data_IF_656552310598
#
_entry.id   IF_656552310598
#
_cell.length_a   1.000
_cell.length_b   1.000
_cell.length_c   1.000
_cell.angle_alpha   90.00
_cell.angle_beta   90.00
_cell.angle_gamma   90.00
#
_symmetry.space_group_name_H-M   'P 1'
#
loop_
_entity.id
_entity.type
_entity.pdbx_description
1 polymer ?
#
# COMPACT_ATOMS: atom_id res chain seq x y z
N UNK A 1 -9.82 4.50 59.70
CA UNK A 1 -9.05 4.63 59.02
C UNK A 1 -7.51 4.14 58.90
N UNK A 2 -7.55 3.08 58.11
CA UNK A 2 -6.90 3.71 56.43
C UNK A 2 -6.59 2.75 55.35
N UNK A 3 -6.03 1.38 55.89
CA UNK A 3 -6.04 -0.29 55.68
C UNK A 3 -6.35 -1.00 54.66
N UNK A 4 -8.09 -0.73 54.46
CA UNK A 4 -8.44 -1.64 53.50
C UNK A 4 -8.99 -0.95 52.05
N UNK A 5 -8.76 0.42 51.87
CA UNK A 5 -8.86 1.27 50.52
C UNK A 5 -8.14 1.53 49.84
N UNK A 6 -6.56 0.84 50.49
CA UNK A 6 -5.15 1.01 49.23
C UNK A 6 -5.25 0.13 48.32
N UNK A 7 -5.26 -1.67 48.93
CA UNK A 7 -5.55 -3.12 48.22
C UNK A 7 -6.41 -2.63 47.10
N UNK A 8 -7.21 -2.06 47.05
CA UNK A 8 -8.09 -2.12 45.80
C UNK A 8 -8.26 -1.00 44.60
N UNK A 9 -7.56 0.06 45.34
CA UNK A 9 -6.55 1.26 44.37
C UNK A 9 -5.54 0.29 43.20
N UNK A 10 -4.95 0.08 43.98
CA UNK A 10 -3.54 -0.68 43.66
C UNK A 10 -3.90 -1.44 42.37
N UNK A 11 -4.99 -2.70 42.36
CA UNK A 11 -5.57 -3.29 41.45
C UNK A 11 -6.03 -2.96 40.36
N UNK A 12 -7.00 -1.23 40.62
CA UNK A 12 -7.17 -1.03 39.34
C UNK A 12 -6.03 -0.37 38.76
N UNK A 13 -5.21 0.50 39.24
CA UNK A 13 -4.29 1.50 38.48
C UNK A 13 -3.16 0.23 37.88
N UNK A 14 -3.50 -1.11 38.17
CA UNK A 14 -2.59 -2.26 37.97
C UNK A 14 -3.47 -3.00 36.56
N UNK A 15 -4.29 -2.52 36.34
CA UNK A 15 -5.62 -2.90 35.49
C UNK A 15 -5.29 -1.40 34.02
N UNK A 16 -4.68 -0.46 34.43
CA UNK A 16 -5.30 0.67 33.59
C UNK A 16 -3.91 1.05 32.67
N UNK A 17 -2.51 0.10 33.97
CA UNK A 17 -1.28 0.54 33.22
C UNK A 17 -0.74 -0.73 31.82
N UNK A 18 -1.46 -2.10 31.98
CA UNK A 18 -1.46 -2.81 30.70
C UNK A 18 -2.04 -3.08 29.18
N UNK A 19 -2.86 -2.06 29.08
CA UNK A 19 -3.53 -1.34 28.12
C UNK A 19 -2.92 -0.69 27.08
N UNK A 20 -1.57 -0.05 27.85
CA UNK A 20 -0.99 1.45 27.00
C UNK A 20 0.43 0.53 26.73
N UNK A 21 0.34 -0.95 26.51
CA UNK A 21 1.83 -1.54 26.14
C UNK A 21 1.50 -2.00 24.90
N UNK A 22 0.54 -1.73 24.34
CA UNK A 22 0.38 -2.25 23.17
C UNK A 22 0.76 -1.10 22.09
N UNK A 23 1.42 0.07 22.23
CA UNK A 23 1.80 1.00 20.95
C UNK A 23 2.63 -0.20 20.05
N UNK A 24 2.40 -1.13 19.21
CA UNK A 24 3.08 -1.81 18.41
C UNK A 24 3.36 -0.66 17.20
N UNK A 25 4.38 0.18 17.35
CA UNK A 25 5.05 0.76 15.96
C UNK A 25 5.12 -0.70 14.99
N UNK A 26 4.20 -0.04 14.04
CA UNK A 26 4.52 -1.45 12.79
C UNK A 26 5.23 -1.07 11.97
N UNK A 27 6.39 -1.52 12.33
CA UNK A 27 7.71 -0.78 11.55
C UNK A 27 7.78 -1.56 10.23
N UNK A 28 7.34 -0.54 9.12
CA UNK A 28 6.95 -0.92 7.87
C UNK A 28 7.11 -0.49 6.57
N UNK A 29 6.07 0.85 7.02
CA UNK A 29 5.29 1.92 6.01
C UNK A 29 6.21 3.27 5.49
N UNK A 30 6.86 3.23 4.90
CA UNK A 30 7.36 4.21 3.91
C UNK A 30 6.43 5.49 3.76
N UNK A 31 6.70 6.63 4.30
CA UNK A 31 5.56 7.20 4.22
C UNK A 31 5.24 7.66 2.34
N UNK A 32 5.88 7.20 1.49
CA UNK A 32 5.51 7.26 -0.23
C UNK A 32 5.22 6.19 -0.60
N UNK A 33 4.79 4.77 0.06
CA UNK A 33 4.79 3.76 -0.28
C UNK A 33 2.61 3.62 -0.03
N UNK A 34 2.22 3.07 -0.99
CA UNK A 34 0.44 3.16 -0.72
C UNK A 34 0.06 1.74 -1.63
N UNK A 35 -1.21 1.09 -1.75
CA UNK A 35 -1.60 0.24 -2.02
C UNK A 35 -3.23 0.81 -2.72
N UNK A 36 -3.59 0.02 -4.05
CA UNK A 36 -4.48 0.45 -4.70
C UNK A 36 -4.69 -0.53 -6.18
N UNK A 37 -6.02 -0.54 -6.48
CA UNK A 37 -6.19 -1.01 -7.54
C UNK A 37 -6.28 -0.28 -8.82
N UNK A 38 -5.66 -0.78 -9.74
CA UNK A 38 -5.66 -0.66 -10.70
C UNK A 38 -6.12 -1.63 -12.75
N UNK A 39 -6.07 -0.68 -13.73
CA UNK A 39 -5.94 -1.64 -14.89
C UNK A 39 -4.44 -1.08 -15.70
N UNK A 40 -3.81 -2.42 -15.66
CA UNK A 40 -2.73 -2.37 -17.01
C UNK A 40 -3.16 -1.92 -17.82
N UNK A 41 -2.82 -0.99 -18.93
CA UNK A 41 -3.19 -0.41 -20.26
C UNK A 41 -2.21 -0.23 -20.95
N UNK A 42 -1.67 -0.55 -21.99
CA UNK A 42 -0.97 -0.39 -22.92
C UNK A 42 -1.04 1.24 -23.62
N UNK A 43 -0.29 2.01 -23.66
CA UNK A 43 0.01 3.11 -24.12
C UNK A 43 1.37 3.18 -25.01
N UNK A 44 0.26 4.03 -25.82
CA UNK A 44 0.69 4.27 -28.07
C UNK A 44 1.18 5.34 -27.79
N UNK A 45 2.16 5.68 -27.16
CA UNK A 45 3.20 6.76 -26.83
C UNK A 45 4.98 6.22 -26.73
N UNK A 46 5.34 7.22 -27.74
CA UNK A 46 7.62 7.05 -27.88
C UNK A 46 7.59 5.13 -27.96
N UNK A 47 6.95 4.55 -28.60
CA UNK A 47 6.97 3.34 -29.29
C UNK A 47 6.34 2.42 -28.24
N UNK A 48 5.38 2.84 -27.42
CA UNK A 48 4.37 1.60 -26.86
C UNK A 48 5.07 1.58 -24.87
N UNK A 49 4.19 1.55 -24.37
CA UNK A 49 4.88 0.55 -23.11
C UNK A 49 3.17 0.62 -22.24
N UNK A 50 3.62 -0.12 -20.88
CA UNK A 50 2.56 -0.67 -20.44
C UNK A 50 2.57 0.25 -19.16
N UNK A 51 1.24 1.07 -18.34
CA UNK A 51 1.16 1.92 -17.84
C UNK A 51 -0.13 1.25 -16.44
N UNK A 52 -0.51 1.52 -15.63
CA UNK A 52 -1.69 0.97 -14.71
C UNK A 52 -2.31 2.49 -14.62
N UNK A 53 -3.45 2.27 -14.80
CA UNK A 53 -4.87 3.37 -14.45
C UNK A 53 -5.37 2.89 -13.31
N UNK A 54 -4.95 3.87 -12.53
CA UNK A 54 -5.63 3.72 -10.81
C UNK A 54 -7.00 3.77 -10.90
N UNK A 55 -7.59 3.20 -10.03
CA UNK A 55 -9.21 3.15 -9.43
C UNK A 55 -9.49 4.62 -8.95
N UNK A 56 -8.63 5.31 -8.71
CA UNK A 56 -8.78 6.46 -8.20
C UNK A 56 -8.11 7.70 -9.23
N UNK A 57 -8.25 7.26 -10.51
CA UNK A 57 -7.92 8.25 -12.07
C UNK A 57 -6.80 8.35 -11.93
N UNK A 58 -5.78 8.37 -10.99
CA UNK A 58 -4.39 8.27 -11.56
C UNK A 58 -3.91 7.44 -12.68
N UNK A 59 -2.77 8.39 -13.59
CA UNK A 59 -1.91 7.61 -14.00
C UNK A 59 -0.33 7.10 -13.13
N UNK A 60 -0.39 5.57 -13.69
CA UNK A 60 0.94 5.51 -12.64
C UNK A 60 1.83 5.18 -13.58
N UNK A 61 2.94 4.96 -13.99
CA UNK A 61 4.51 4.80 -14.48
C UNK A 61 5.31 3.74 -13.69
N UNK A 62 5.19 2.25 -13.95
CA UNK A 62 6.11 1.52 -13.57
C UNK A 62 6.97 1.11 -14.04
N UNK A 63 8.30 1.19 -13.45
CA UNK A 63 9.37 1.41 -13.49
C UNK A 63 9.88 -0.19 -13.79
N UNK A 64 9.14 -0.91 -12.97
CA UNK A 64 9.51 -2.30 -13.03
C UNK A 64 8.31 -3.51 -12.93
N UNK A 65 7.40 -3.01 -13.70
CA UNK A 65 5.97 -4.12 -13.90
C UNK A 65 6.37 -5.14 -15.03
N UNK A 66 6.24 -6.37 -14.11
CA UNK A 66 6.97 -7.69 -14.92
C UNK A 66 6.40 -8.24 -15.56
N UNK A 67 6.60 -8.68 -16.82
CA UNK A 67 6.56 -8.73 -18.48
C UNK A 67 4.96 -9.93 -18.31
N UNK A 68 5.04 -10.68 -16.94
CA UNK A 68 3.32 -11.44 -17.04
C UNK A 68 2.64 -10.47 -17.07
N UNK A 69 2.57 -9.70 -16.27
CA UNK A 69 1.45 -8.42 -15.98
C UNK A 69 1.14 -7.30 -16.80
N UNK A 70 1.95 -7.75 -18.50
CA UNK A 70 2.28 -6.50 -20.06
C UNK A 70 0.99 -7.05 -20.73
N UNK A 71 -0.62 -6.94 -19.78
CA UNK A 71 -1.44 -7.70 -20.40
C UNK A 71 -2.57 -6.44 -20.56
N UNK A 72 -3.02 -5.95 -21.67
CA UNK A 72 -3.91 -5.11 -21.82
C UNK A 72 -4.77 -5.16 -21.07
N UNK A 73 -5.85 -4.28 -20.39
CA UNK A 73 -6.80 -4.24 -19.82
C UNK A 73 -6.71 -5.56 -18.47
N UNK A 74 -5.31 -5.97 -18.21
CA UNK A 74 -5.85 -6.96 -16.52
C UNK A 74 -5.86 -6.14 -15.56
N UNK A 75 -6.89 -6.31 -14.59
CA UNK A 75 -7.24 -5.88 -13.43
C UNK A 75 -5.96 -6.25 -12.32
N UNK A 76 -5.55 -5.21 -11.87
CA UNK A 76 -4.56 -5.64 -10.47
C UNK A 76 -4.76 -4.97 -9.36
N UNK A 77 -4.48 -5.45 -8.33
CA UNK A 77 -4.21 -5.00 -7.00
C UNK A 77 -2.98 -4.91 -6.49
N UNK A 78 -2.09 -3.82 -6.23
CA UNK A 78 -0.59 -3.30 -6.24
C UNK A 78 -0.50 -2.79 -4.56
N UNK A 79 1.29 -2.96 -4.35
CA UNK A 79 1.33 -2.08 -3.61
C UNK A 79 2.48 -1.25 -4.19
N UNK A 80 2.92 -0.35 -3.88
CA UNK A 80 4.10 0.93 -4.87
C UNK A 80 4.77 1.90 -4.02
N UNK A 81 5.89 2.17 -4.35
CA UNK A 81 6.15 3.51 -3.72
C UNK A 81 6.46 4.46 -4.76
N UNK A 82 6.40 5.93 -4.01
CA UNK A 82 6.08 6.89 -5.46
C UNK A 82 7.34 6.85 -5.80
N UNK A 83 8.28 7.10 -7.03
CA UNK A 83 9.63 7.54 -7.08
C UNK A 83 9.48 9.30 -7.61
N UNK A 84 9.41 9.88 -6.68
CA UNK A 84 10.01 11.34 -6.77
C UNK A 84 11.22 11.93 -6.93
N UNK A 85 12.26 10.75 -6.84
CA UNK A 85 13.55 10.92 -6.93
C UNK A 85 13.99 10.86 -8.41
N UNK A 86 12.75 10.22 -9.34
CA UNK A 86 13.53 9.97 -10.81
C UNK A 86 12.41 11.15 -11.36
N UNK A 87 13.36 11.21 -12.79
CA UNK A 87 12.75 12.26 -13.91
C UNK A 87 11.87 11.58 -14.40
N UNK A 88 10.60 11.83 -14.81
CA UNK A 88 9.67 10.45 -16.02
C UNK A 88 10.29 10.59 -17.29
N UNK A 89 10.38 9.16 -18.17
CA UNK A 89 10.68 9.67 -19.32
C UNK A 89 9.31 9.70 -20.14
N UNK A 90 8.35 9.30 -19.91
CA UNK A 90 6.91 9.16 -21.09
C UNK A 90 6.05 10.12 -20.59
N UNK A 91 6.68 11.26 -19.43
CA UNK A 91 5.59 12.27 -18.98
C UNK A 91 4.12 12.04 -18.95
N UNK A 92 3.66 10.95 -18.80
CA UNK A 92 2.37 10.37 -18.54
C UNK A 92 1.83 9.95 -17.51
N UNK A 93 2.48 9.17 -16.52
CA UNK A 93 2.19 9.69 -15.16
C UNK A 93 3.10 9.58 -13.94
N UNK A 94 2.30 9.25 -12.77
CA UNK A 94 3.66 9.12 -12.07
C UNK A 94 3.98 8.18 -11.88
N UNK A 95 5.82 8.27 -11.48
CA UNK A 95 6.93 6.65 -11.37
C UNK A 95 6.52 6.16 -10.48
N UNK A 96 6.39 4.84 -10.26
CA UNK A 96 6.46 4.10 -9.12
C UNK A 96 6.97 2.69 -9.63
N UNK A 97 7.72 2.45 -8.02
CA UNK A 97 8.16 1.06 -7.77
C UNK A 97 7.13 0.42 -7.42
N UNK A 98 6.63 -1.03 -8.26
CA UNK A 98 5.94 -1.85 -7.55
C UNK A 98 6.94 -2.41 -6.50
N UNK A 99 6.28 -2.91 -5.57
CA UNK A 99 6.84 -3.77 -4.53
C UNK A 99 6.21 -5.15 -4.38
N UNK A 100 4.42 -5.08 -4.55
CA UNK A 100 3.53 -5.79 -4.70
C UNK A 100 2.95 -6.39 -5.86
N UNK A 101 2.12 -7.01 -6.73
CA UNK A 101 1.36 -6.96 -7.98
C UNK A 101 0.52 -8.35 -7.27
N UNK A 102 -0.67 -8.01 -7.79
CA UNK A 102 -1.22 -9.43 -7.91
C UNK A 102 -2.86 -9.29 -9.04
N UNK A 103 -3.47 -10.82 -9.98
CA UNK A 103 -4.24 -10.61 -10.39
C UNK A 103 -5.52 -10.27 -9.31
N UNK A 104 -6.56 -9.51 -9.96
CA UNK A 104 -7.69 -9.73 -9.14
C UNK A 104 -8.82 -10.10 -10.10
N UNK A 105 -8.60 -11.58 -9.68
CA UNK A 105 -9.67 -12.67 -9.74
C UNK A 105 -11.02 -12.68 -9.21
N UNK A 106 -11.91 -12.44 -9.98
CA UNK A 106 -13.47 -12.89 -9.34
C UNK A 106 -13.67 -14.24 -8.78
N UNK A 107 -12.43 -14.74 -7.96
CA UNK A 107 -12.77 -15.91 -7.52
C UNK A 107 -12.36 -16.24 -6.42
N UNK A 108 -12.13 -15.13 -5.59
CA UNK A 108 -11.66 -15.22 -4.31
C UNK A 108 -12.36 -14.92 -2.76
N UNK A 109 -13.73 -15.84 -3.14
CA UNK A 109 -14.60 -15.94 -1.85
C UNK A 109 -15.05 -17.80 -1.85
N UNK A 110 -14.37 -18.14 -0.90
CA UNK A 110 -14.21 -19.57 -0.78
C UNK A 110 -14.46 -20.26 1.02
#
# INVERSE_FOLDING_TARGET
>A
MLIKRSISFFALISILVVSFLFAGCVPGSSPNQFSTNGTVTYIDLEGGFYGIIGDNQENYDPINLPDEFQQDGLQVAFTAEYRDDLAGFHMWGRIIEILQIEVINSNNQG
#
